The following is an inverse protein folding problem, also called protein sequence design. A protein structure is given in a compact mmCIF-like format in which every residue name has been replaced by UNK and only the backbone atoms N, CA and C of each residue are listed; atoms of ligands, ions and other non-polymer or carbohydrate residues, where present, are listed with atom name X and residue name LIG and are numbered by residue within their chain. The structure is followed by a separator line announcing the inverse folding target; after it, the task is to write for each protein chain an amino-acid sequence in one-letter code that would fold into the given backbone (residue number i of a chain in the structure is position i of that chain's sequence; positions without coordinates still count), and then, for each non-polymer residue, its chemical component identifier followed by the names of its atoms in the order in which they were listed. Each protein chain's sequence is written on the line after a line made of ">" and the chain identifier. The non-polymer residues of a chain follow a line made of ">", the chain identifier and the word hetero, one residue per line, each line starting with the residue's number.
data_IF_490896911222
#
_entry.id   IF_490896911222
#
_cell.length_a   1.000
_cell.length_b   1.000
_cell.length_c   1.000
_cell.angle_alpha   90.00
_cell.angle_beta   90.00
_cell.angle_gamma   90.00
#
_symmetry.space_group_name_H-M   'P 1'
#
loop_
_entity.id
_entity.type
_entity.pdbx_description
1 polymer ?
#
# COMPACT_ATOMS: atom_id res chain seq x y z
N UNK A 1 13.19 18.08 21.26
CA UNK A 1 14.17 19.52 21.22
C UNK A 1 13.83 19.01 19.08
N UNK A 2 12.98 20.03 18.76
CA UNK A 2 12.13 19.89 17.60
C UNK A 2 13.16 20.86 15.96
N UNK A 3 13.77 20.46 15.34
CA UNK A 3 14.67 20.58 14.78
C UNK A 3 14.03 21.66 13.86
N UNK A 4 14.38 23.11 13.12
CA UNK A 4 13.46 23.75 12.68
C UNK A 4 13.78 23.55 11.26
N UNK A 5 14.22 22.55 10.46
CA UNK A 5 14.29 21.72 9.26
C UNK A 5 13.37 22.23 8.00
N UNK A 6 12.16 22.95 8.32
CA UNK A 6 11.23 23.19 7.57
C UNK A 6 11.22 24.49 6.41
N UNK A 7 11.43 24.61 5.24
CA UNK A 7 10.51 24.36 4.02
C UNK A 7 12.01 25.25 3.07
N UNK A 8 11.92 23.79 2.55
CA UNK A 8 12.33 24.54 0.83
C UNK A 8 12.13 23.12 0.00
N UNK A 9 11.06 22.38 0.51
CA UNK A 9 10.85 21.08 -0.37
C UNK A 9 9.02 21.11 -0.89
N UNK A 10 9.02 21.22 -1.87
CA UNK A 10 7.57 21.13 -3.14
C UNK A 10 6.67 19.97 -2.17
N UNK A 11 7.51 18.90 -1.80
CA UNK A 11 6.65 18.05 -1.01
C UNK A 11 7.36 17.94 0.40
N UNK A 12 6.70 18.11 1.19
CA UNK A 12 7.42 17.62 2.79
C UNK A 12 7.68 16.58 3.39
N UNK A 13 6.44 15.16 3.06
CA UNK A 13 5.78 14.59 3.59
C UNK A 13 6.72 13.28 2.78
N UNK A 14 7.50 13.36 1.41
CA UNK A 14 7.48 12.58 0.47
C UNK A 14 8.65 12.09 0.61
N UNK A 15 9.33 12.28 2.08
CA UNK A 15 10.30 10.84 2.96
C UNK A 15 9.44 10.14 3.45
N UNK A 16 8.73 10.32 4.62
CA UNK A 16 7.85 9.46 4.82
C UNK A 16 6.39 8.84 4.33
N UNK A 17 6.07 9.30 2.96
CA UNK A 17 5.86 7.83 2.04
C UNK A 17 6.80 6.92 1.34
N UNK A 18 8.23 7.33 1.28
CA UNK A 18 8.64 6.15 0.99
C UNK A 18 9.18 5.32 2.08
N UNK A 19 9.30 6.32 3.06
CA UNK A 19 9.63 4.97 4.47
C UNK A 19 8.12 4.17 4.47
N UNK A 20 7.08 4.45 4.83
CA UNK A 20 5.93 4.27 4.60
C UNK A 20 5.78 2.95 3.65
N UNK A 21 5.77 3.24 2.55
CA UNK A 21 5.94 2.53 1.33
C UNK A 21 7.05 1.16 1.13
N UNK A 22 8.60 1.62 2.01
CA UNK A 22 9.12 0.69 2.11
C UNK A 22 8.38 -0.28 3.36
N UNK A 23 7.81 0.17 4.51
CA UNK A 23 7.90 -0.67 6.07
C UNK A 23 6.53 -1.75 4.61
N UNK A 24 5.65 -1.16 4.40
CA UNK A 24 4.50 -1.55 3.70
C UNK A 24 5.21 -3.06 2.60
N UNK A 25 6.12 -2.96 1.78
CA UNK A 25 6.62 -3.57 1.18
C UNK A 25 7.22 -4.98 2.19
N UNK A 26 8.43 -4.56 3.40
CA UNK A 26 8.93 -5.55 4.25
C UNK A 26 8.25 -7.06 4.65
N UNK A 27 6.61 -6.09 5.30
CA UNK A 27 5.67 -6.64 5.93
C UNK A 27 5.35 -7.61 4.96
N UNK A 28 4.90 -7.22 4.09
CA UNK A 28 4.35 -7.95 2.50
C UNK A 28 5.16 -8.98 2.02
N UNK A 29 6.59 -8.43 1.94
CA UNK A 29 7.18 -9.76 1.30
C UNK A 29 7.85 -10.81 2.36
N UNK A 30 7.40 -10.23 4.02
CA UNK A 30 7.46 -11.16 5.34
C UNK A 30 6.30 -12.31 4.60
N UNK A 31 5.07 -11.55 4.82
CA UNK A 31 3.79 -12.77 4.58
C UNK A 31 3.92 -13.43 3.71
N UNK A 32 4.14 -12.98 2.40
CA UNK A 32 4.55 -14.01 0.98
C UNK A 32 5.60 -15.09 1.33
N UNK A 33 6.69 -14.47 2.14
CA UNK A 33 7.74 -15.59 2.30
C UNK A 33 7.15 -17.19 3.31
N UNK A 34 5.97 -16.85 4.26
CA UNK A 34 5.58 -17.73 5.03
C UNK A 34 4.84 -18.63 4.26
N UNK A 35 4.76 -18.68 2.94
CA UNK A 35 4.42 -19.34 1.85
C UNK A 35 4.71 -20.84 2.34
N UNK A 36 6.52 -20.36 1.92
CA UNK A 36 6.90 -21.51 1.80
C UNK A 36 7.10 -22.66 3.16
N UNK A 37 6.33 -22.08 4.59
CA UNK A 37 6.38 -22.81 5.40
C UNK A 37 4.64 -23.15 5.61
N UNK A 38 3.71 -22.50 5.28
CA UNK A 38 2.21 -22.59 5.51
C UNK A 38 1.76 -23.48 3.97
N UNK A 39 2.49 -23.16 2.69
CA UNK A 39 2.11 -23.69 1.82
C UNK A 39 1.01 -22.31 1.43
N UNK A 40 0.04 -22.33 -0.07
CA UNK A 40 -0.86 -21.91 -0.54
C UNK A 40 -1.60 -21.04 0.46
N UNK A 41 -1.10 -19.73 0.63
CA UNK A 41 -2.43 -18.83 1.33
C UNK A 41 -3.22 -18.37 0.68
N UNK A 42 -5.01 -18.88 1.19
CA UNK A 42 -6.19 -18.83 0.74
C UNK A 42 -6.34 -17.12 0.15
N UNK A 43 -6.80 -16.68 -1.01
CA UNK A 43 -7.04 -15.30 -1.35
C UNK A 43 -8.26 -14.58 -0.28
N UNK A 44 -8.53 -15.49 0.48
CA UNK A 44 -10.08 -14.65 1.98
C UNK A 44 -8.78 -13.76 2.70
N UNK A 45 -7.60 -15.02 3.58
CA UNK A 45 -7.34 -15.06 4.47
C UNK A 45 -6.06 -13.98 4.16
N UNK A 46 -5.68 -14.33 3.17
CA UNK A 46 -4.29 -13.05 2.40
C UNK A 46 -5.23 -11.53 2.51
N UNK A 47 -6.21 -11.48 1.95
CA UNK A 47 -7.14 -9.97 2.06
C UNK A 47 -7.45 -9.57 3.63
N UNK A 48 -7.36 -10.77 4.44
CA UNK A 48 -7.79 -10.28 5.76
C UNK A 48 -6.52 -9.87 6.40
N UNK A 49 -5.22 -10.58 6.11
CA UNK A 49 -3.78 -10.27 6.29
C UNK A 49 -3.16 -8.83 6.22
N UNK A 50 -3.68 -8.81 4.81
CA UNK A 50 -3.09 -7.74 4.04
C UNK A 50 -3.70 -6.43 4.53
N UNK A 51 -4.96 -6.32 4.87
CA UNK A 51 -5.79 -5.56 5.59
C UNK A 51 -5.28 -5.07 6.95
N UNK A 52 -5.18 -6.23 7.83
CA UNK A 52 -4.83 -5.70 9.45
C UNK A 52 -3.22 -5.64 9.03
N UNK A 53 -2.05 -5.85 8.07
CA UNK A 53 -0.67 -5.45 8.17
C UNK A 53 -0.27 -4.53 7.04
N UNK A 54 -0.57 -4.39 5.99
CA UNK A 54 0.30 -3.83 4.68
C UNK A 54 -0.89 -2.89 5.25
N UNK A 55 -2.34 -2.93 4.76
CA UNK A 55 -2.88 -1.70 4.57
C UNK A 55 -2.76 -0.58 6.02
N UNK A 56 -1.90 -0.62 7.37
CA UNK A 56 -2.06 0.60 7.95
C UNK A 56 -0.70 1.03 7.95
N UNK A 57 -0.33 0.77 7.10
CA UNK A 57 1.43 1.73 6.58
C UNK A 57 0.70 2.26 5.54
N UNK A 58 -0.31 1.73 4.62
CA UNK A 58 -0.66 2.42 3.41
C UNK A 58 -1.62 3.44 3.86
N UNK A 59 -2.75 3.74 4.88
CA UNK A 59 -3.50 4.03 5.38
C UNK A 59 -3.63 4.71 6.36
N UNK A 60 -2.51 5.12 6.89
CA UNK A 60 -2.77 5.30 8.33
C UNK A 60 -3.51 6.77 8.88
N UNK A 61 -4.55 6.29 9.80
CA UNK A 61 -5.85 6.60 9.99
C UNK A 61 -5.89 8.16 10.05
N UNK A 62 -6.39 8.92 9.28
CA UNK A 62 -6.87 10.27 9.51
C UNK A 62 -6.00 11.12 8.96
N UNK A 63 -4.57 10.77 8.06
CA UNK A 63 -4.20 11.53 7.59
C UNK A 63 -4.62 11.65 5.86
N UNK A 64 -5.50 12.91 6.14
CA UNK A 64 -6.10 13.41 4.66
C UNK A 64 -4.96 14.22 4.47
N UNK A 65 -4.00 13.70 3.60
CA UNK A 65 -2.64 14.13 3.22
C UNK A 65 -2.90 14.94 1.55
N UNK A 66 -2.82 16.28 1.19
CA UNK A 66 -3.21 16.61 0.22
C UNK A 66 -2.24 16.23 -0.90
N UNK A 67 -2.67 15.81 -1.88
CA UNK A 67 -1.79 15.43 -3.04
C UNK A 67 -0.82 15.91 -3.60
N UNK A 68 -0.11 17.03 -2.95
CA UNK A 68 0.71 17.66 -2.97
C UNK A 68 2.03 17.16 -4.31
N UNK A 69 1.92 15.56 -4.52
CA UNK A 69 2.64 15.36 -5.88
C UNK A 69 2.39 13.82 -5.93
N UNK A 70 3.31 13.54 -6.99
CA UNK A 70 3.12 11.65 -7.67
C UNK A 70 3.72 10.96 -6.42
N UNK A 71 3.98 11.36 -5.28
CA UNK A 71 4.39 9.99 -4.05
C UNK A 71 3.75 9.62 -3.71
N UNK A 72 2.03 9.84 -3.74
CA UNK A 72 0.93 8.42 -3.12
C UNK A 72 1.21 7.36 -4.24
N UNK A 73 1.65 7.61 -5.84
CA UNK A 73 1.84 6.49 -6.70
C UNK A 73 2.92 5.08 -6.24
N UNK A 74 3.85 5.87 -5.15
CA UNK A 74 4.19 4.78 -4.67
C UNK A 74 3.79 3.58 -3.69
N UNK A 75 2.63 3.97 -2.61
CA UNK A 75 2.01 3.24 -2.17
C UNK A 75 0.48 2.93 -2.74
N UNK A 76 0.63 3.40 -3.77
CA UNK A 76 -0.60 2.74 -5.12
C UNK A 76 0.10 1.35 -5.65
N UNK A 77 1.44 1.53 -5.97
CA UNK A 77 2.02 0.62 -6.50
C UNK A 77 2.16 -0.89 -5.47
N UNK A 78 2.55 -0.11 -4.20
CA UNK A 78 2.61 -1.52 -2.77
C UNK A 78 1.36 -2.64 -2.87
N UNK A 79 0.40 -1.67 -2.51
CA UNK A 79 -0.96 -2.03 -2.70
C UNK A 79 -1.62 -2.72 -3.88
N UNK A 80 -1.21 -2.71 -5.03
CA UNK A 80 -1.53 -3.23 -6.40
C UNK A 80 -0.49 -4.79 -6.27
N UNK A 81 0.58 -4.43 -6.29
CA UNK A 81 1.52 -5.41 -6.01
C UNK A 81 1.64 -6.55 -4.98
N UNK A 82 0.51 -6.37 -4.20
CA UNK A 82 0.29 -7.12 -2.50
C UNK A 82 -0.85 -7.94 -3.13
N UNK A 83 -1.76 -7.31 -3.85
CA UNK A 83 -3.05 -8.02 -4.47
C UNK A 83 -2.90 -8.86 -5.86
N UNK A 84 -1.63 -8.35 -6.80
CA UNK A 84 -1.08 -9.40 -7.52
C UNK A 84 -0.72 -10.50 -7.39
N UNK A 85 0.13 -10.61 -6.29
CA UNK A 85 1.18 -11.31 -5.62
C UNK A 85 0.25 -12.58 -4.96
N UNK A 86 -1.09 -11.91 -4.12
CA UNK A 86 -1.96 -12.81 -3.52
C UNK A 86 -2.90 -12.92 -4.61
N UNK A 87 -3.16 -12.71 -5.66
CA UNK A 87 -4.21 -13.53 -6.78
C UNK A 87 -3.10 -14.22 -7.82
N UNK A 88 -1.65 -14.67 -7.37
CA UNK A 88 -0.98 -15.21 -8.11
C UNK A 88 -1.07 -14.33 -9.76
N UNK A 89 -1.67 -13.16 -9.86
CA UNK A 89 -1.56 -12.61 -10.96
C UNK A 89 -0.27 -11.84 -11.66
N UNK A 90 -0.38 -11.57 -13.05
CA UNK A 90 0.72 -11.16 -13.87
C UNK A 90 0.43 -9.45 -13.48
N UNK A 91 1.76 -8.79 -12.93
CA UNK A 91 1.60 -7.30 -13.20
C UNK A 91 0.99 -6.62 -13.89
N UNK A 92 0.60 -7.29 -15.02
CA UNK A 92 0.04 -6.35 -16.71
C UNK A 92 -1.15 -6.93 -16.46
N UNK A 93 -1.67 -7.82 -15.42
CA UNK A 93 -3.30 -8.48 -15.10
C UNK A 93 -4.08 -6.79 -15.53
N UNK A 94 -5.40 -7.08 -15.73
CA UNK A 94 -6.09 -6.12 -15.47
C UNK A 94 -6.71 -6.04 -14.28
N UNK A 95 -7.01 -4.83 -13.77
CA UNK A 95 -6.98 -3.86 -12.53
C UNK A 95 -8.21 -4.09 -11.77
N UNK A 96 -8.51 -3.70 -12.61
CA UNK A 96 -10.23 -3.55 -12.12
C UNK A 96 -11.10 -5.00 -11.83
N UNK A 97 -11.00 -6.52 -12.05
CA UNK A 97 -11.57 -7.36 -11.56
C UNK A 97 -11.25 -7.74 -10.11
N UNK A 98 -9.91 -7.31 -9.71
CA UNK A 98 -9.15 -7.57 -8.80
C UNK A 98 -10.10 -6.81 -7.62
N UNK A 99 -10.69 -5.54 -7.93
CA UNK A 99 -11.14 -4.74 -6.87
C UNK A 99 -13.05 -5.16 -6.53
N UNK A 100 -13.87 -5.47 -7.35
CA UNK A 100 -14.97 -5.95 -7.23
C UNK A 100 -15.31 -7.05 -6.42
N UNK A 101 -14.41 -7.82 -6.70
CA UNK A 101 -14.15 -9.66 -6.22
C UNK A 101 -12.96 -9.81 -4.96
N UNK A 102 -12.78 -8.82 -4.55
CA UNK A 102 -11.45 -8.57 -3.30
C UNK A 102 -12.16 -7.29 -1.96
N UNK A 103 -13.42 -6.76 -2.22
CA UNK A 103 -13.68 -6.08 -1.50
C UNK A 103 -12.89 -4.58 -1.02
N UNK A 104 -11.62 -4.50 -1.40
CA UNK A 104 -10.26 -4.14 -1.16
C UNK A 104 -10.74 -2.59 -1.42
N UNK A 105 -10.75 -1.56 -0.83
CA UNK A 105 -10.79 -0.28 -1.68
C UNK A 105 -9.77 0.40 -1.37
N UNK A 106 -9.16 0.75 -3.24
CA UNK A 106 -8.29 1.49 -3.48
C UNK A 106 -7.56 3.31 -3.00
N UNK A 107 -6.54 3.43 -2.34
CA UNK A 107 -5.83 4.29 -1.92
C UNK A 107 -6.57 6.11 -3.17
N UNK A 108 -6.17 5.58 -4.32
CA UNK A 108 -6.58 6.50 -5.62
C UNK A 108 -8.00 7.06 -5.28
N UNK A 109 -8.83 5.83 -4.80
CA UNK A 109 -10.73 6.33 -4.59
C UNK A 109 -11.27 7.18 -3.78
N UNK A 110 -9.87 6.88 -2.63
CA UNK A 110 -10.31 7.94 -1.40
C UNK A 110 -9.63 9.15 -1.02
N UNK A 111 -8.30 9.56 -2.25
CA UNK A 111 -8.30 10.92 -2.45
C UNK A 111 -9.11 11.80 -2.78
N UNK A 112 -9.46 12.89 -2.04
CA UNK A 112 -10.30 14.09 -3.07
C UNK A 112 -8.94 15.20 -3.60
N UNK A 113 -9.15 14.79 -4.59
CA UNK A 113 -8.59 15.91 -5.84
C UNK A 113 -9.24 17.60 -5.06
N UNK A 114 -8.31 18.28 -4.93
CA UNK A 114 -8.54 19.53 -4.34
C UNK A 114 -8.39 20.55 -5.83
#
# INVERSE_FOLDING_TARGET
>A
MWDSRLTTLRNMFGGHHRDKASNARRIMNTMFGLNIFVGCMPPWEGCVILGARVEPHLFHGCDVLPDIDATTSVLYAVQLYSLWRLLSLNPRSMIAPLFTELKVTLIKCRQITL
#
